data_IF_554837918198
#
_entry.id   IF_554837918198
#
_cell.length_a   1.000
_cell.length_b   1.000
_cell.length_c   1.000
_cell.angle_alpha   90.00
_cell.angle_beta   90.00
_cell.angle_gamma   90.00
#
_symmetry.space_group_name_H-M   'P 1'
#
loop_
_entity.id
_entity.type
_entity.pdbx_description
1 polymer ?
#
# COMPACT_ATOMS: atom_id res chain seq x y z
N UNK A 1 -8.39 5.80 -13.50
CA UNK A 1 -7.47 5.25 -12.14
C UNK A 1 -6.93 4.03 -11.95
N UNK A 2 -5.85 3.84 -11.57
CA UNK A 2 -4.92 2.71 -11.47
C UNK A 2 -6.52 1.19 -11.38
N UNK A 3 -6.96 1.06 -10.19
CA UNK A 3 -7.94 0.48 -9.91
C UNK A 3 -9.37 -0.09 -11.30
N UNK A 4 -9.20 1.07 -12.57
CA UNK A 4 -9.96 0.91 -13.24
C UNK A 4 -9.51 0.67 -14.20
N UNK A 5 -7.93 0.69 -14.38
CA UNK A 5 -7.21 -0.04 -15.46
C UNK A 5 -6.09 -1.13 -15.14
N UNK A 6 -5.92 -1.70 -14.36
CA UNK A 6 -4.76 -2.36 -14.00
C UNK A 6 -5.82 -3.62 -13.22
N UNK A 7 -6.86 -2.97 -11.64
CA UNK A 7 -7.14 -3.24 -11.00
C UNK A 7 -6.53 -4.72 -10.61
N UNK A 8 -6.84 -5.77 -9.73
CA UNK A 8 -5.69 -6.86 -9.80
C UNK A 8 -5.01 -7.02 -10.03
N UNK A 9 -3.89 -6.82 -11.27
CA UNK A 9 -2.52 -6.42 -11.66
C UNK A 9 -1.72 -5.32 -11.30
N UNK A 10 -2.56 -4.51 -10.05
CA UNK A 10 -1.56 -3.36 -9.70
C UNK A 10 -1.25 -3.84 -8.11
N UNK A 11 -0.72 -3.10 -8.01
CA UNK A 11 0.07 -2.92 -5.91
C UNK A 11 0.48 -2.22 -5.82
N UNK A 12 -0.56 -1.48 -4.55
CA UNK A 12 -0.94 -0.59 -3.90
C UNK A 12 0.61 -0.18 -3.08
N UNK A 13 1.46 0.57 -2.90
CA UNK A 13 2.34 0.84 -1.87
C UNK A 13 1.72 2.40 -1.03
N UNK A 14 1.64 2.34 0.11
CA UNK A 14 1.84 3.84 1.05
C UNK A 14 3.30 3.84 1.96
N UNK A 15 3.78 4.93 1.70
CA UNK A 15 5.10 5.03 2.19
C UNK A 15 4.80 6.41 3.26
N UNK A 16 5.99 5.59 4.06
CA UNK A 16 5.94 7.78 4.96
C UNK A 16 5.34 8.75 3.77
N UNK A 17 4.62 9.42 5.05
CA UNK A 17 3.79 10.77 4.57
C UNK A 17 2.91 11.42 5.46
N UNK A 18 2.61 12.65 4.80
CA UNK A 18 1.19 13.26 6.35
C UNK A 18 0.13 13.22 5.22
N UNK A 19 -0.74 13.62 6.57
CA UNK A 19 -2.37 13.04 6.32
C UNK A 19 -2.81 12.16 5.29
N UNK A 20 -3.83 11.58 4.80
CA UNK A 20 -4.55 10.92 4.34
C UNK A 20 -4.77 10.53 2.64
N UNK A 21 -3.92 11.59 1.77
CA UNK A 21 -4.28 11.64 0.65
C UNK A 21 -3.71 10.07 0.02
N UNK A 22 -4.34 9.79 -0.81
CA UNK A 22 -4.28 8.23 -1.39
C UNK A 22 -4.76 7.04 -0.63
N UNK A 23 -5.60 7.51 0.60
CA UNK A 23 -6.00 6.20 1.19
C UNK A 23 -7.72 5.87 0.81
N UNK A 24 -8.30 6.68 0.22
CA UNK A 24 -9.36 6.38 -0.55
C UNK A 24 -9.04 5.61 -2.25
N UNK A 25 -8.00 5.98 -2.37
CA UNK A 25 -7.44 5.38 -3.98
C UNK A 25 -6.95 3.81 -3.60
N UNK A 26 -6.47 3.76 -2.49
CA UNK A 26 -6.10 2.43 -1.62
C UNK A 26 -7.51 1.51 -1.26
N UNK A 27 -8.13 2.15 -0.99
CA UNK A 27 -9.30 1.45 -0.53
C UNK A 27 -9.70 1.23 -1.77
N UNK A 28 -10.27 2.35 -3.19
CA UNK A 28 -10.59 1.35 -4.09
C UNK A 28 -10.06 0.49 -5.39
N UNK A 29 -8.83 0.48 -5.02
CA UNK A 29 -7.50 -0.58 -5.60
C UNK A 29 -7.68 -1.49 -4.70
N UNK A 30 -8.05 -1.93 -3.67
CA UNK A 30 -8.44 -2.78 -2.92
C UNK A 30 -9.57 -3.42 -2.78
N UNK A 31 -10.09 -3.29 -3.47
CA UNK A 31 -11.84 -3.43 -3.66
C UNK A 31 -11.83 -4.04 -5.02
N UNK A 32 -10.70 -4.28 -5.92
CA UNK A 32 -10.33 -4.70 -7.48
C UNK A 32 -9.60 -6.01 -7.26
N UNK A 33 -9.24 -6.28 -5.59
CA UNK A 33 -8.42 -7.39 -5.16
C UNK A 33 -6.80 -7.16 -5.42
N UNK A 34 -6.61 -6.07 -5.63
CA UNK A 34 -5.35 -5.69 -5.65
C UNK A 34 -4.47 -6.14 -4.30
N UNK A 35 -3.41 -6.16 -4.09
CA UNK A 35 -2.57 -6.21 -3.23
C UNK A 35 -2.12 -4.59 -2.23
N UNK A 36 -1.85 -4.62 -1.06
CA UNK A 36 -2.02 -3.40 -0.37
C UNK A 36 -1.12 -3.49 0.30
N UNK A 37 0.29 -2.77 0.17
CA UNK A 37 1.30 -2.77 1.38
C UNK A 37 1.42 -1.00 2.05
N UNK A 38 1.46 -1.18 3.20
CA UNK A 38 1.83 0.36 3.63
C UNK A 38 3.45 0.23 4.62
N UNK A 39 4.01 1.20 4.41
CA UNK A 39 5.12 1.15 5.29
C UNK A 39 5.15 1.31 7.18
N UNK A 40 5.90 0.54 7.49
CA UNK A 40 5.65 0.59 9.05
C UNK A 40 5.83 2.30 9.83
N UNK A 41 5.80 2.20 11.25
CA UNK A 41 5.44 3.29 11.54
C UNK A 41 7.19 3.29 12.01
N UNK A 42 7.62 2.41 12.82
CA UNK A 42 9.29 2.39 12.88
C UNK A 42 10.40 2.87 11.94
N UNK A 43 9.90 2.63 10.72
CA UNK A 43 10.62 3.25 9.41
C UNK A 43 10.31 4.50 8.84
N UNK A 44 9.14 4.52 9.12
CA UNK A 44 8.15 6.29 8.36
C UNK A 44 9.03 7.45 9.24
N UNK A 45 9.39 8.32 8.52
CA UNK A 45 9.30 9.74 9.30
C UNK A 45 8.08 10.01 9.90
N UNK A 46 7.02 10.19 9.03
CA UNK A 46 5.95 10.57 9.51
C UNK A 46 4.81 9.38 9.16
N UNK A 47 4.14 8.54 10.13
CA UNK A 47 3.29 7.71 10.05
C UNK A 47 1.43 8.30 9.69
N UNK A 48 1.37 8.96 9.14
CA UNK A 48 0.15 9.90 8.72
C UNK A 48 -0.49 9.00 7.36
N UNK A 49 -0.42 8.91 6.25
CA UNK A 49 -0.65 8.29 5.20
C UNK A 49 -0.45 6.88 5.08
N UNK A 50 0.46 5.92 5.78
CA UNK A 50 0.34 4.36 5.83
C UNK A 50 -0.18 4.41 6.89
N UNK A 51 -0.47 4.99 8.36
CA UNK A 51 -0.98 4.74 9.13
C UNK A 51 -2.69 4.77 8.90
N UNK A 52 -3.01 6.18 8.09
CA UNK A 52 -4.55 6.23 7.56
C UNK A 52 -5.11 4.71 6.61
N UNK A 53 -4.03 4.25 6.00
CA UNK A 53 -4.49 3.13 5.05
C UNK A 53 -4.33 2.16 6.30
N UNK A 54 -3.67 1.86 7.01
CA UNK A 54 -3.82 0.93 8.02
C UNK A 54 -4.94 0.89 9.19
N UNK A 55 -5.38 2.46 9.58
CA UNK A 55 -6.18 1.82 10.34
C UNK A 55 -7.64 1.66 9.79
N UNK A 56 -7.89 2.60 8.36
CA UNK A 56 -9.13 2.01 7.54
C UNK A 56 -9.22 0.59 7.39
N UNK A 57 -8.02 -0.54 7.24
CA UNK A 57 -8.22 -1.76 7.26
C UNK A 57 -8.15 -2.27 5.51
N UNK A 58 -7.59 -0.95 5.05
CA UNK A 58 -6.86 -1.20 3.59
C UNK A 58 -5.60 -2.10 3.55
N UNK A 59 -4.79 -2.67 4.23
CA UNK A 59 -3.61 -2.64 4.21
C UNK A 59 -3.49 -4.27 4.25
N UNK A 60 -2.95 -4.84 3.34
CA UNK A 60 -2.65 -6.28 3.47
C UNK A 60 -1.05 -6.53 4.22
N UNK A 61 -0.66 -5.60 4.07
CA UNK A 61 0.91 -6.21 5.19
C UNK A 61 1.56 -4.78 5.34
N UNK A 62 1.70 -4.50 6.52
CA UNK A 62 2.79 -3.52 6.98
C UNK A 62 4.28 -3.87 7.09
N UNK A 63 4.93 -3.39 6.65
CA UNK A 63 6.43 -3.85 6.21
C UNK A 63 7.47 -2.69 6.23
N UNK A 64 8.76 -2.62 7.08
CA UNK A 64 9.81 -1.80 7.26
C UNK A 64 10.40 -1.13 6.01
N UNK A 65 10.52 -0.34 6.13
CA UNK A 65 11.10 -0.09 4.27
C UNK A 65 12.17 -0.92 3.76
N UNK A 66 13.02 -1.36 4.59
CA UNK A 66 14.28 -2.22 4.23
C UNK A 66 13.78 -3.37 3.96
N UNK A 67 12.47 -3.98 3.48
CA UNK A 67 11.55 -5.47 3.57
C UNK A 67 10.70 -4.79 1.90
N UNK A 68 10.11 -3.84 1.69
CA UNK A 68 9.45 -3.41 0.96
C UNK A 68 9.84 -3.64 -0.50
N UNK A 69 11.25 -3.28 -1.00
CA UNK A 69 11.92 -3.69 -2.37
C UNK A 69 11.86 -5.44 -2.67
N UNK A 70 12.19 -5.71 -1.80
CA UNK A 70 11.89 -7.43 -2.03
C UNK A 70 10.42 -8.04 -1.95
N UNK A 71 9.68 -7.77 -1.48
CA UNK A 71 7.97 -8.04 -1.36
C UNK A 71 7.66 -7.52 -2.57
N UNK A 72 8.19 -5.78 -3.27
CA UNK A 72 7.25 -6.03 -4.57
C UNK A 72 8.16 -6.29 -5.97
N UNK A 73 8.96 -6.75 -5.68
CA UNK A 73 9.91 -7.98 -6.62
C UNK A 73 8.54 -9.13 -6.70
N UNK A 74 8.61 -9.56 -5.71
CA UNK A 74 8.04 -11.01 -5.11
C UNK A 74 6.75 -10.80 -5.52
N UNK A 75 5.57 -10.10 -5.42
CA UNK A 75 4.67 -9.52 -5.97
C UNK A 75 4.18 -9.23 -7.24
N UNK A 76 5.41 -8.56 -7.74
CA UNK A 76 5.28 -8.66 -9.54
C UNK A 76 5.52 -9.59 -10.21
N UNK A 77 6.41 -10.71 -9.64
CA UNK A 77 7.24 -11.75 -10.35
C UNK A 77 5.63 -13.14 -10.61
N UNK A 78 5.32 -12.73 -9.38
CA UNK A 78 3.81 -13.65 -9.34
C UNK A 78 2.61 -13.58 -10.70
N UNK A 79 2.75 -14.63 -11.38
CA UNK A 79 1.86 -15.00 -12.65
C UNK A 79 0.66 -15.60 -12.52
#
# INVERSE_FOLDING_TARGET
SLAQNAGPNAIGLMLTGMGNDGAAGMGELKQTGAPILVQDELTSVVWGMPGEVAKRGFADEVLPLGKIAARLIELASRK
#
